data_IF_418052013350
#
_entry.id   IF_418052013350
#
_cell.length_a   1.000
_cell.length_b   1.000
_cell.length_c   1.000
_cell.angle_alpha   90.00
_cell.angle_beta   90.00
_cell.angle_gamma   90.00
#
_symmetry.space_group_name_H-M   'P 1'
#
loop_
_entity.id
_entity.type
_entity.pdbx_description
1 polymer ?
#
# COMPACT_ATOMS: atom_id res chain seq x y z
N UNK A 1 -2.47 3.45 -26.64
CA UNK A 1 -2.98 3.68 -25.20
C UNK A 1 -1.56 3.99 -24.16
N UNK A 2 -1.33 4.90 -23.83
CA UNK A 2 0.13 5.23 -22.61
C UNK A 2 -0.29 4.73 -21.24
N UNK A 3 0.57 4.06 -21.01
CA UNK A 3 0.53 3.02 -19.62
C UNK A 3 0.44 4.37 -18.49
N UNK A 4 -0.45 5.03 -17.93
CA UNK A 4 -0.34 6.29 -16.73
C UNK A 4 0.56 5.67 -15.85
N UNK A 5 0.76 4.12 -15.26
CA UNK A 5 1.53 3.53 -14.76
C UNK A 5 2.64 2.87 -15.10
N UNK A 6 3.68 3.46 -14.56
CA UNK A 6 4.78 2.88 -14.86
C UNK A 6 4.66 0.78 -14.73
N UNK A 7 5.63 -0.05 -15.31
CA UNK A 7 5.70 -1.36 -15.47
C UNK A 7 6.15 -2.01 -14.05
N UNK A 8 7.05 -1.42 -13.90
CA UNK A 8 8.24 -1.44 -12.23
C UNK A 8 7.07 -1.04 -11.31
N UNK A 9 6.25 -0.35 -11.32
CA UNK A 9 5.56 0.08 -9.90
C UNK A 9 4.23 -1.14 -9.76
N UNK A 10 3.98 -1.37 -11.04
CA UNK A 10 2.62 -2.22 -11.00
C UNK A 10 3.17 -3.70 -10.37
N UNK A 11 4.21 -4.10 -11.00
CA UNK A 11 5.41 -5.28 -10.65
C UNK A 11 5.22 -5.32 -9.37
N UNK A 12 6.01 -4.50 -8.96
CA UNK A 12 5.95 -4.30 -7.33
C UNK A 12 4.72 -4.42 -6.65
N UNK A 13 3.70 -3.56 -6.67
CA UNK A 13 2.57 -4.00 -5.82
C UNK A 13 1.75 -5.16 -6.64
N UNK A 14 2.10 -6.15 -7.63
CA UNK A 14 1.52 -7.25 -7.94
C UNK A 14 2.25 -8.41 -6.85
N UNK A 15 3.49 -8.29 -6.70
CA UNK A 15 4.13 -8.96 -6.24
C UNK A 15 4.28 -8.94 -4.52
N UNK A 16 3.91 -7.75 -3.85
CA UNK A 16 2.91 -7.23 -2.68
C UNK A 16 2.07 -8.18 -2.08
N UNK A 17 1.15 -8.56 -3.30
CA UNK A 17 -0.25 -8.96 -3.09
C UNK A 17 -0.08 -10.04 -3.40
N UNK A 18 0.60 -10.85 -3.97
CA UNK A 18 0.81 -12.13 -4.06
C UNK A 18 1.21 -12.55 -2.59
N UNK A 19 2.84 -12.20 -2.45
CA UNK A 19 3.34 -12.10 -0.93
C UNK A 19 1.85 -12.23 0.33
N UNK A 20 1.25 -11.59 -0.14
CA UNK A 20 -0.16 -11.27 1.31
C UNK A 20 -0.92 -12.55 0.76
N UNK A 21 -1.48 -12.88 -0.11
CA UNK A 21 -2.50 -14.06 -0.50
C UNK A 21 -1.79 -15.33 -0.34
N UNK A 22 -0.56 -15.67 -0.81
CA UNK A 22 0.26 -16.97 -1.09
C UNK A 22 0.29 -17.07 0.75
N UNK A 23 1.20 -16.19 1.29
CA UNK A 23 1.52 -16.74 2.61
C UNK A 23 0.78 -16.07 3.71
N UNK A 24 0.00 -14.82 3.72
CA UNK A 24 -0.99 -14.40 4.53
C UNK A 24 0.49 -13.22 5.35
N UNK A 25 1.52 -13.20 4.89
CA UNK A 25 2.87 -12.27 5.50
C UNK A 25 3.45 -11.57 4.27
N UNK A 26 4.17 -10.37 4.81
CA UNK A 26 5.22 -9.33 3.56
C UNK A 26 6.45 -9.86 4.65
N UNK A 27 7.25 -10.36 3.48
CA UNK A 27 8.91 -10.24 3.89
C UNK A 27 9.42 -9.22 3.16
N UNK A 28 10.38 -8.17 4.29
CA UNK A 28 11.34 -7.26 4.00
C UNK A 28 12.84 -8.46 4.01
N UNK A 29 13.48 -7.14 3.82
CA UNK A 29 15.13 -7.62 3.67
C UNK A 29 15.67 -8.35 5.19
N UNK A 30 14.84 -7.48 5.83
CA UNK A 30 15.07 -7.65 7.61
C UNK A 30 14.13 -8.77 8.48
N UNK A 31 12.55 -8.77 8.28
CA UNK A 31 11.65 -8.94 9.22
C UNK A 31 10.96 -10.00 8.02
N UNK A 32 9.77 -10.80 8.50
CA UNK A 32 8.58 -11.10 8.21
C UNK A 32 7.59 -10.42 9.44
N UNK A 33 6.85 -10.23 8.62
CA UNK A 33 5.75 -9.40 9.09
C UNK A 33 4.43 -10.07 8.90
N UNK A 34 3.64 -10.42 9.86
CA UNK A 34 2.64 -10.94 9.99
C UNK A 34 1.66 -10.81 10.50
N UNK A 35 0.36 -10.34 9.82
CA UNK A 35 -0.91 -9.84 10.93
C UNK A 35 -1.11 -10.10 12.36
N UNK A 36 -1.49 -9.07 12.68
CA UNK A 36 -1.53 -9.58 14.54
C UNK A 36 -2.61 -9.66 14.92
N UNK A 37 -3.81 -10.85 14.31
CA UNK A 37 -4.89 -10.95 14.76
C UNK A 37 -5.10 -12.44 14.80
N UNK A 38 -5.17 -13.26 16.08
CA UNK A 38 -5.66 -14.20 16.63
C UNK A 38 -7.23 -14.60 16.24
N UNK A 39 -7.62 -14.18 14.79
CA UNK A 39 -9.11 -13.76 14.91
C UNK A 39 -9.07 -14.38 13.31
N UNK A 40 -9.88 -15.40 13.08
CA UNK A 40 -9.99 -16.64 11.82
C UNK A 40 -10.84 -15.57 11.11
N UNK A 41 -11.47 -14.89 10.68
CA UNK A 41 -11.54 -13.94 9.46
C UNK A 41 -10.73 -12.73 9.43
N UNK A 42 -9.32 -12.93 8.68
CA UNK A 42 -8.57 -12.39 8.66
C UNK A 42 -8.64 -11.69 7.02
N UNK A 43 -9.62 -10.90 6.60
CA UNK A 43 -9.00 -10.06 5.80
C UNK A 43 -7.99 -10.00 4.86
N UNK A 44 -7.28 -10.25 3.93
CA UNK A 44 -6.55 -9.98 2.77
C UNK A 44 -5.61 -8.65 3.48
N UNK A 45 -4.38 -9.00 4.02
CA UNK A 45 -3.62 -7.99 3.98
C UNK A 45 -3.69 -6.90 5.27
N UNK A 46 -4.65 -7.32 6.22
CA UNK A 46 -5.40 -6.60 7.37
C UNK A 46 -3.89 -6.69 8.32
N UNK A 47 -3.82 -5.14 8.75
CA UNK A 47 -2.77 -4.93 9.67
C UNK A 47 -0.92 -5.00 8.99
N UNK A 48 -0.92 -5.67 7.36
CA UNK A 48 0.11 -5.76 7.04
C UNK A 48 0.18 -3.94 6.23
N UNK A 49 -0.60 -3.16 6.39
CA UNK A 49 -0.13 -1.92 5.34
C UNK A 49 1.08 -1.06 5.53
N UNK A 50 1.83 -1.07 6.83
CA UNK A 50 3.17 -0.94 6.77
C UNK A 50 4.04 -1.33 6.43
N UNK A 51 3.42 -3.15 6.71
CA UNK A 51 4.76 -3.42 6.01
C UNK A 51 4.93 -3.92 4.70
N UNK A 52 3.96 -3.95 4.26
CA UNK A 52 3.68 -2.92 2.49
C UNK A 52 4.24 -1.72 1.99
N UNK A 53 3.81 -0.86 2.73
CA UNK A 53 4.83 0.75 2.07
C UNK A 53 6.60 0.47 2.38
N UNK A 54 6.84 -0.29 3.66
CA UNK A 54 8.37 -0.73 3.66
C UNK A 54 8.72 -1.90 2.68
N UNK A 55 8.04 -2.91 2.15
CA UNK A 55 8.04 -3.75 1.10
C UNK A 55 8.30 -2.86 -0.81
N UNK A 56 8.07 -2.03 -0.52
CA UNK A 56 7.50 -1.66 -1.85
C UNK A 56 8.89 -0.48 -1.46
N UNK A 57 9.59 -0.16 -0.52
CA UNK A 57 10.47 1.03 -0.34
C UNK A 57 11.70 0.04 -0.85
N UNK A 58 11.74 -1.05 -0.95
CA UNK A 58 12.55 -2.20 -1.20
C UNK A 58 12.67 -2.21 -2.98
N UNK A 59 11.60 -2.77 -3.09
CA UNK A 59 10.98 -2.83 -4.56
C UNK A 59 11.45 -2.06 -5.60
N UNK A 60 11.51 -0.60 -4.79
CA UNK A 60 11.45 0.99 -5.71
C UNK A 60 12.61 1.41 -5.39
N UNK A 61 13.92 1.15 -5.56
CA UNK A 61 15.13 2.08 -5.10
C UNK A 61 15.45 3.29 -5.82
N UNK A 62 14.98 2.90 -6.76
CA UNK A 62 14.70 4.60 -7.66
C UNK A 62 13.41 5.36 -7.76
N UNK A 63 12.81 5.14 -7.07
CA UNK A 63 11.53 6.01 -6.63
C UNK A 63 11.75 6.28 -5.12
N UNK A 64 11.30 7.66 -4.93
CA UNK A 64 11.07 8.11 -3.67
C UNK A 64 9.87 7.72 -3.12
N UNK A 65 9.79 6.90 -1.86
CA UNK A 65 8.59 6.30 -1.59
C UNK A 65 8.15 6.41 0.08
N UNK A 66 7.28 7.59 -0.03
CA UNK A 66 7.25 8.25 1.47
C UNK A 66 5.99 7.64 1.92
N UNK A 67 5.67 7.01 3.45
CA UNK A 67 4.31 6.37 3.73
C UNK A 67 3.72 7.86 3.90
N UNK A 68 2.05 7.73 4.09
CA UNK A 68 1.55 8.42 4.26
C UNK A 68 -0.24 8.07 5.57
N UNK A 69 0.06 8.56 6.25
CA UNK A 69 -0.53 8.20 7.69
C UNK A 69 -2.16 8.36 7.29
N UNK A 70 -3.21 7.39 7.20
CA UNK A 70 -4.52 8.33 6.95
C UNK A 70 -5.21 7.70 8.35
N UNK A 71 -5.98 8.79 8.84
CA UNK A 71 -7.34 8.61 9.67
C UNK A 71 -8.64 8.23 8.77
N UNK A 72 -9.68 7.06 8.71
CA UNK A 72 -10.29 6.94 7.88
C UNK A 72 -12.05 7.31 9.01
N UNK A 73 -12.80 7.65 8.23
CA UNK A 73 -14.17 8.22 8.89
C UNK A 73 -14.71 7.16 10.45
N UNK A 74 -14.28 5.91 10.12
CA UNK A 74 -14.99 4.81 11.37
C UNK A 74 -13.76 5.01 12.65
N UNK A 75 -12.85 5.73 12.36
CA UNK A 75 -12.20 5.97 13.08
C UNK A 75 -10.22 4.90 13.33
N UNK A 76 -10.49 4.05 12.06
CA UNK A 76 -9.42 3.58 11.82
C UNK A 76 -8.22 4.09 11.27
N UNK A 77 -6.64 3.19 11.51
CA UNK A 77 -5.59 3.84 10.88
C UNK A 77 -5.25 3.12 9.95
N UNK A 78 -4.86 3.58 8.92
CA UNK A 78 -4.10 2.68 7.61
C UNK A 78 -2.91 3.76 6.93
N UNK A 79 -1.92 3.01 6.17
CA UNK A 79 -1.15 3.42 5.92
C UNK A 79 -0.71 3.20 4.48
N UNK A 80 -0.42 4.39 3.54
CA UNK A 80 -0.27 3.74 2.28
C UNK A 80 0.80 4.67 2.00
N UNK A 81 1.57 4.58 0.30
CA UNK A 81 2.19 5.10 -0.02
C UNK A 81 2.19 6.40 -1.24
N UNK A 82 2.82 7.41 -0.93
CA UNK A 82 3.62 8.54 -1.84
C UNK A 82 4.43 7.71 -2.38
N UNK A 83 4.38 7.55 -4.04
CA UNK A 83 5.41 7.10 -5.07
C UNK A 83 5.51 8.71 -5.71
N UNK A 84 6.51 8.76 -5.86
CA UNK A 84 7.12 9.44 -7.02
C UNK A 84 8.57 9.40 -7.64
N UNK A 85 8.49 9.92 -9.05
CA UNK A 85 9.71 9.41 -10.06
C UNK A 85 9.43 10.74 -11.34
N UNK A 86 10.36 11.26 -11.80
CA UNK A 86 10.40 12.25 -12.56
C UNK A 86 9.08 13.15 -12.57
N UNK A 87 8.73 13.85 -11.97
CA UNK A 87 7.47 14.39 -11.52
C UNK A 87 6.08 14.25 -11.64
N UNK A 88 6.37 12.29 -11.39
CA UNK A 88 5.30 11.60 -11.57
C UNK A 88 4.50 11.38 -9.68
N UNK A 89 3.47 11.70 -9.54
CA UNK A 89 3.49 11.21 -8.21
C UNK A 89 2.14 9.99 -8.29
N UNK A 90 2.46 8.76 -7.66
CA UNK A 90 1.17 7.85 -7.11
C UNK A 90 0.72 7.69 -5.76
N UNK A 91 -0.21 7.90 -5.66
CA UNK A 91 -0.69 6.99 -4.57
C UNK A 91 -0.75 5.62 -4.31
N UNK A 92 -0.19 4.70 -3.44
CA UNK A 92 -0.12 3.44 -3.98
C UNK A 92 0.25 2.50 -2.62
N UNK A 93 -1.71 1.89 -2.71
CA UNK A 93 -1.64 0.85 -1.28
C UNK A 93 -2.12 -0.91 -1.53
N UNK A 94 -1.70 -1.57 -1.74
CA UNK A 94 -1.29 -2.72 -1.90
C UNK A 94 -2.51 -3.53 -1.36
N UNK A 95 -2.72 -2.74 -0.02
CA UNK A 95 -3.64 -3.82 0.89
C UNK A 95 -4.91 -2.97 1.06
N UNK A 96 -5.83 -2.39 0.08
CA UNK A 96 -6.71 -1.46 -0.18
C UNK A 96 -7.57 -2.73 0.20
N UNK A 97 -7.62 -3.94 -0.75
CA UNK A 97 -8.66 -4.98 -0.59
C UNK A 97 -9.25 -5.05 0.70
N UNK A 98 -8.39 -4.51 1.71
CA UNK A 98 -8.86 -5.09 3.33
C UNK A 98 -10.14 -4.00 3.60
N UNK A 99 -10.42 -3.21 2.64
CA UNK A 99 -11.61 -2.17 2.41
C UNK A 99 -12.58 -1.75 2.00
N UNK A 100 -11.89 -2.30 0.36
CA UNK A 100 -12.49 -2.58 -0.87
C UNK A 100 -12.38 -3.25 -2.19
N UNK A 101 -12.70 -4.86 -1.86
CA UNK A 101 -12.03 -5.38 -2.81
C UNK A 101 -11.51 -5.74 -4.65
N UNK A 102 -12.28 -4.42 -4.77
CA UNK A 102 -12.83 -4.02 -5.87
C UNK A 102 -11.82 -3.01 -6.73
N UNK A 103 -11.14 -2.06 -5.75
CA UNK A 103 -10.40 -1.44 -5.93
C UNK A 103 -9.29 -1.62 -6.53
N UNK A 104 -8.80 0.02 -7.42
CA UNK A 104 -7.12 -0.31 -7.97
C UNK A 104 -6.20 0.17 -6.77
N UNK A 105 -5.21 -0.21 -6.90
CA UNK A 105 -4.10 -0.58 -5.79
C UNK A 105 -3.26 1.00 -5.92
N UNK A 106 -3.14 1.39 -7.38
CA UNK A 106 -2.23 2.69 -7.72
C UNK A 106 -3.78 3.62 -7.85
N UNK A 107 -3.15 4.98 -7.50
CA UNK A 107 -3.78 6.26 -7.90
C UNK A 107 -2.50 7.31 -8.32
N UNK A 108 -3.22 7.66 -10.23
CA UNK A 108 -2.42 8.22 -10.28
C UNK A 108 -2.93 9.79 -10.17
N UNK A 109 -2.23 11.13 -10.17
CA UNK A 109 -2.60 12.23 -9.80
C UNK A 109 -3.78 12.56 -9.99
N UNK A 110 -4.88 13.35 -9.35
CA UNK A 110 -6.06 13.71 -10.37
C UNK A 110 -7.20 12.30 -9.78
N UNK A 111 -6.83 11.19 -9.55
CA UNK A 111 -7.60 9.83 -9.17
C UNK A 111 -8.01 10.09 -8.05
N UNK A 112 -9.24 10.03 -7.75
CA UNK A 112 -9.87 9.21 -6.29
C UNK A 112 -9.33 8.65 -5.34
N UNK A 113 -9.18 8.84 -4.56
CA UNK A 113 -8.90 7.49 -3.81
C UNK A 113 -10.22 6.58 -3.20
N UNK A 114 -10.45 5.70 -3.31
CA UNK A 114 -11.78 5.33 -2.62
C UNK A 114 -12.44 5.39 -0.78
N UNK A 115 -11.33 5.37 -0.17
CA UNK A 115 -11.27 5.60 1.09
C UNK A 115 -12.19 6.88 1.54
N UNK A 116 -12.93 7.10 2.48
CA UNK A 116 -13.30 8.46 3.23
C UNK A 116 -12.36 8.71 4.36
N UNK A 117 -11.83 9.68 3.99
CA UNK A 117 -10.44 10.13 5.06
C UNK A 117 -11.13 10.99 5.39
N UNK A 118 -10.37 11.71 6.93
CA UNK A 118 -11.06 12.12 8.09
C UNK A 118 -9.66 13.00 8.14
N UNK A 119 -8.26 12.51 8.24
CA UNK A 119 -7.42 13.25 8.79
C UNK A 119 -6.21 12.67 7.43
N UNK A 120 -5.05 13.29 7.24
CA UNK A 120 -3.59 12.94 6.48
C UNK A 120 -2.48 13.15 7.63
N UNK A 121 -1.95 12.57 7.76
CA UNK A 121 -0.47 12.99 8.39
C UNK A 121 0.75 12.32 8.04
N UNK A 122 1.61 12.96 7.46
CA UNK A 122 3.12 12.34 6.63
C UNK A 122 3.83 11.81 7.94
N UNK A 123 3.99 10.42 7.99
CA UNK A 123 5.10 9.85 8.92
C UNK A 123 6.67 10.45 8.29
N UNK A 124 7.09 11.03 9.48
CA UNK A 124 8.54 11.65 9.41
C UNK A 124 8.81 9.83 10.28
N UNK A 125 9.49 8.96 9.86
CA UNK A 125 10.65 8.29 10.88
C UNK A 125 11.54 8.64 11.32
#
# INVERSE_FOLDING_TARGET
MKRDVPQELSNAVLQIRAEMLFTGEITTTEVVFRPNSLRAEVVDGAGLCHAAVRRLQELLPNYSVSPLSLRLNDGSHHVVARVSRENREYIVDPTIEQFEPRSKAIYCQGQRYPLKITSIHNYTT
#
